data_IF_989190987692
#
_entry.id   IF_989190987692
#
_cell.length_a   1.000
_cell.length_b   1.000
_cell.length_c   1.000
_cell.angle_alpha   90.00
_cell.angle_beta   90.00
_cell.angle_gamma   90.00
#
_symmetry.space_group_name_H-M   'P 1'
#
loop_
_entity.id
_entity.type
_entity.pdbx_description
1 polymer ?
#
# COMPACT_ATOMS: atom_id res chain seq x y z
N UNK A 1 -8.04 15.15 -6.43
CA UNK A 1 -6.76 15.71 -6.19
C UNK A 1 -6.22 16.94 -7.21
N UNK A 2 -7.15 16.94 -7.98
CA UNK A 2 -6.84 18.16 -8.99
C UNK A 2 -8.02 17.94 -10.24
N UNK A 3 -8.52 19.24 -10.92
CA UNK A 3 -9.50 19.72 -11.67
C UNK A 3 -8.82 20.17 -12.86
N UNK A 4 -10.20 20.72 -13.83
CA UNK A 4 -9.75 22.06 -14.75
C UNK A 4 -9.59 23.32 -14.23
N UNK A 5 -10.69 23.87 -13.06
CA UNK A 5 -10.06 25.07 -11.81
C UNK A 5 -8.86 24.08 -10.85
N UNK A 6 -8.20 25.66 -9.91
CA UNK A 6 -7.13 25.84 -9.68
C UNK A 6 -6.23 25.09 -10.52
N UNK A 7 -4.64 25.23 -10.09
CA UNK A 7 -3.41 24.85 -10.47
C UNK A 7 -4.16 23.10 -10.81
N UNK A 8 -3.51 22.88 -11.73
CA UNK A 8 -3.03 21.11 -11.96
C UNK A 8 -2.35 20.54 -10.83
N UNK A 9 -2.52 19.67 -10.43
CA UNK A 9 -1.47 18.82 -9.88
C UNK A 9 -0.26 18.89 -10.07
N UNK A 10 0.32 19.02 -11.14
CA UNK A 10 2.00 19.29 -11.48
C UNK A 10 2.26 20.33 -10.91
N UNK A 11 1.49 21.56 -10.74
CA UNK A 11 1.87 23.00 -10.39
C UNK A 11 1.43 23.06 -9.21
N UNK A 12 0.85 22.47 -8.22
CA UNK A 12 0.60 22.53 -6.84
C UNK A 12 1.44 21.41 -6.49
N UNK A 13 1.91 20.74 -7.13
CA UNK A 13 3.35 20.18 -6.37
C UNK A 13 4.75 21.14 -6.14
N UNK A 14 4.51 21.76 -7.35
CA UNK A 14 5.18 22.44 -7.34
C UNK A 14 5.77 23.58 -6.22
N UNK A 15 4.60 24.20 -5.98
CA UNK A 15 4.44 25.23 -4.94
C UNK A 15 4.70 24.05 -3.41
N UNK A 16 4.11 23.25 -3.22
CA UNK A 16 3.98 22.60 -1.66
C UNK A 16 5.31 22.19 -1.35
N UNK A 17 6.14 21.11 -2.29
CA UNK A 17 7.13 20.54 -2.25
C UNK A 17 8.47 21.21 -1.99
N UNK A 18 9.85 20.65 -1.28
CA UNK A 18 10.47 21.09 -1.46
C UNK A 18 11.37 21.38 -2.76
N UNK A 19 11.70 22.92 -3.35
CA UNK A 19 12.52 23.44 -4.16
C UNK A 19 13.08 22.18 -4.75
N UNK A 20 14.43 21.95 -4.09
CA UNK A 20 15.49 20.79 -4.00
C UNK A 20 14.91 19.26 -4.84
N UNK A 21 13.36 19.00 -4.46
CA UNK A 21 12.74 17.66 -4.60
C UNK A 21 12.62 17.38 -6.04
N UNK A 22 13.51 16.31 -6.10
CA UNK A 22 14.00 15.84 -7.90
C UNK A 22 12.45 15.75 -8.84
N UNK A 23 12.91 15.92 -10.38
CA UNK A 23 11.52 15.72 -10.91
C UNK A 23 11.04 13.82 -10.91
N UNK A 24 12.09 13.60 -10.59
CA UNK A 24 11.21 11.76 -10.15
C UNK A 24 11.01 11.47 -9.16
N UNK A 25 10.91 12.34 -8.02
CA UNK A 25 10.50 12.18 -6.90
C UNK A 25 9.09 13.22 -6.73
N UNK A 26 9.02 14.02 -7.48
CA UNK A 26 7.75 15.15 -7.59
C UNK A 26 6.72 14.25 -9.13
N UNK A 27 7.06 13.31 -9.33
CA UNK A 27 6.27 12.26 -10.51
C UNK A 27 6.05 11.38 -9.77
N UNK A 28 7.02 11.08 -8.81
CA UNK A 28 5.97 9.69 -7.49
C UNK A 28 5.11 10.46 -6.65
N UNK A 29 5.49 11.30 -6.06
CA UNK A 29 4.18 12.47 -5.67
C UNK A 29 3.03 12.45 -6.48
N UNK A 30 2.98 12.92 -7.63
CA UNK A 30 2.16 12.74 -8.61
C UNK A 30 1.20 11.13 -8.40
N UNK A 31 2.32 10.36 -8.89
CA UNK A 31 1.91 9.41 -8.79
C UNK A 31 0.94 8.59 -7.48
N UNK A 32 1.29 8.72 -6.39
CA UNK A 32 1.34 8.60 -4.73
C UNK A 32 -0.45 9.17 -5.11
N UNK A 33 -0.54 11.01 -5.49
CA UNK A 33 -1.53 11.13 -4.95
C UNK A 33 -2.64 10.97 -6.14
N UNK A 34 -2.28 10.11 -7.75
CA UNK A 34 -3.41 10.02 -8.59
C UNK A 34 -3.70 8.44 -7.76
N UNK A 35 -2.69 7.91 -7.83
CA UNK A 35 -2.78 5.83 -6.80
C UNK A 35 -4.02 5.98 -6.14
N UNK A 36 -4.38 6.86 -4.89
CA UNK A 36 -5.20 7.11 -3.78
C UNK A 36 -6.39 7.18 -4.58
N UNK A 37 -6.31 7.89 -5.61
CA UNK A 37 -7.95 8.51 -6.76
C UNK A 37 -8.18 6.93 -6.94
N UNK A 38 -7.29 6.44 -7.28
CA UNK A 38 -7.18 4.86 -8.66
C UNK A 38 -8.10 3.74 -7.74
N UNK A 39 -7.09 3.65 -6.37
CA UNK A 39 -7.12 2.88 -5.04
C UNK A 39 -8.69 2.92 -4.57
N UNK A 40 -9.70 4.35 -4.07
CA UNK A 40 -10.44 4.59 -3.54
C UNK A 40 -11.79 4.00 -3.92
N UNK A 41 -12.86 3.45 -3.07
CA UNK A 41 -13.96 3.07 -3.25
C UNK A 41 -14.88 4.66 -4.00
N UNK A 42 -15.88 4.39 -4.55
CA UNK A 42 -16.75 5.62 -5.23
C UNK A 42 -16.33 5.49 -6.47
N UNK A 43 -16.55 6.86 -7.40
CA UNK A 43 -16.41 7.06 -8.34
C UNK A 43 -15.15 7.70 -8.87
N UNK A 44 -13.60 7.44 -9.54
CA UNK A 44 -12.57 8.27 -9.51
C UNK A 44 -12.69 9.00 -10.66
N UNK A 45 -12.59 10.10 -10.22
CA UNK A 45 -12.25 10.97 -11.45
C UNK A 45 -10.60 11.55 -12.00
N UNK A 46 -10.30 12.05 -12.89
CA UNK A 46 -8.81 12.65 -12.72
C UNK A 46 -8.84 13.71 -14.19
N UNK A 47 -8.20 14.50 -13.82
CA UNK A 47 -8.44 15.69 -14.46
C UNK A 47 -7.28 15.27 -15.78
N UNK A 48 -7.55 15.40 -16.81
CA UNK A 48 -6.81 14.88 -18.59
C UNK A 48 -5.21 15.44 -18.28
N UNK A 49 -4.57 15.09 -18.69
CA UNK A 49 -3.07 14.93 -18.72
C UNK A 49 -2.48 14.90 -17.14
N UNK A 50 -3.41 14.85 -16.06
CA UNK A 50 -2.34 14.03 -14.62
C UNK A 50 -1.59 13.23 -14.67
N UNK A 51 -1.96 12.39 -15.44
CA UNK A 51 -0.61 11.03 -16.31
C UNK A 51 0.14 11.75 -16.99
N UNK A 52 0.40 12.69 -17.57
CA UNK A 52 1.52 13.68 -18.25
C UNK A 52 2.29 14.85 -17.25
N UNK A 53 1.80 14.84 -16.21
CA UNK A 53 2.84 15.35 -15.30
C UNK A 53 2.23 16.90 -15.67
N UNK A 54 1.05 17.22 -16.43
CA UNK A 54 0.86 18.11 -17.15
C UNK A 54 0.77 19.88 -16.16
N UNK A 55 0.78 20.69 -16.69
CA UNK A 55 1.31 22.38 -16.00
C UNK A 55 0.58 23.37 -17.34
N UNK A 56 -0.05 23.93 -16.56
CA UNK A 56 -0.62 25.38 -16.57
C UNK A 56 0.63 26.46 -16.87
N UNK A 57 2.18 26.04 -16.73
CA UNK A 57 2.43 27.22 -16.06
C UNK A 57 2.23 28.03 -14.71
N UNK A 58 2.07 27.40 -14.43
CA UNK A 58 0.91 27.78 -12.59
C UNK A 58 -0.04 28.91 -12.80
N UNK A 59 -0.71 28.39 -13.42
CA UNK A 59 -2.10 29.50 -13.68
C UNK A 59 -2.93 28.21 -13.23
N UNK A 60 -4.05 29.12 -11.92
CA UNK A 60 -4.95 28.51 -11.42
C UNK A 60 -6.25 29.16 -11.59
N UNK A 61 -6.36 29.55 -12.56
CA UNK A 61 -7.67 30.37 -13.78
C UNK A 61 -7.37 29.98 -14.92
N UNK A 62 -7.21 29.20 -15.63
CA UNK A 62 -6.80 28.87 -17.29
C UNK A 62 -8.00 29.25 -18.28
N UNK A 63 -9.27 29.84 -17.81
CA UNK A 63 -10.47 29.39 -18.34
C UNK A 63 -10.63 30.36 -19.69
N UNK A 64 -9.82 31.14 -19.58
CA UNK A 64 -9.38 32.15 -20.77
C UNK A 64 -7.77 32.44 -21.26
N UNK A 65 -7.26 31.59 -20.61
CA UNK A 65 -5.88 31.49 -20.84
C UNK A 65 -5.45 30.86 -22.03
N UNK A 66 -6.11 30.70 -23.22
CA UNK A 66 -5.87 30.47 -24.27
C UNK A 66 -4.59 28.48 -24.60
N UNK A 67 -4.95 28.33 -25.36
CA UNK A 67 -3.91 27.29 -25.97
C UNK A 67 -2.76 27.01 -25.23
N UNK A 68 -2.06 28.18 -25.15
CA UNK A 68 -0.73 28.43 -25.04
C UNK A 68 -0.52 27.44 -23.66
N UNK A 69 -1.38 28.24 -22.35
CA UNK A 69 -1.11 28.14 -21.10
C UNK A 69 -2.14 26.43 -20.93
N UNK A 70 -2.46 26.06 -21.72
CA UNK A 70 -3.41 25.02 -21.48
C UNK A 70 -3.27 24.03 -22.30
N UNK A 71 -2.17 23.96 -22.71
CA UNK A 71 -1.41 22.90 -24.16
C UNK A 71 -1.27 21.29 -23.38
N UNK A 72 -1.80 20.27 -24.28
CA UNK A 72 -1.60 19.32 -23.90
C UNK A 72 -1.05 18.49 -24.58
N UNK A 73 0.12 18.09 -24.45
CA UNK A 73 1.32 17.15 -25.86
C UNK A 73 1.00 16.00 -25.10
N UNK A 74 0.27 15.32 -26.04
CA UNK A 74 0.01 14.11 -26.04
C UNK A 74 1.60 13.11 -26.41
N UNK A 75 2.10 13.78 -27.07
CA UNK A 75 3.96 13.37 -27.89
C UNK A 75 4.47 13.39 -26.22
N UNK A 76 4.13 13.06 -25.16
CA UNK A 76 4.84 12.96 -24.13
C UNK A 76 6.40 13.89 -24.00
N UNK A 77 6.59 14.78 -24.41
CA UNK A 77 7.75 15.67 -24.78
C UNK A 77 8.04 16.62 -23.89
N UNK A 78 7.21 17.61 -23.26
CA UNK A 78 6.92 18.78 -22.69
C UNK A 78 5.64 18.44 -21.76
N UNK A 79 5.52 18.62 -20.66
CA UNK A 79 4.39 19.02 -19.95
C UNK A 79 3.90 20.65 -19.98
N UNK A 80 3.83 21.25 -20.86
CA UNK A 80 4.11 23.32 -20.65
C UNK A 80 4.25 23.34 -19.20
N UNK A 81 5.55 23.14 -18.48
CA UNK A 81 6.07 23.91 -17.23
C UNK A 81 7.19 24.88 -17.93
N UNK A 82 7.31 26.02 -17.29
CA UNK A 82 7.63 27.27 -17.46
C UNK A 82 7.94 27.83 -19.32
N UNK A 83 6.30 28.45 -19.30
CA UNK A 83 5.97 28.23 -20.37
C UNK A 83 5.68 29.97 -20.70
N UNK A 84 6.05 30.76 -19.50
CA UNK A 84 5.96 31.98 -19.32
C UNK A 84 5.51 31.83 -18.09
N UNK A 85 5.36 33.55 -17.04
CA UNK A 85 3.86 33.92 -15.93
C UNK A 85 2.48 33.63 -16.77
N UNK A 86 2.06 33.09 -15.80
CA UNK A 86 0.42 33.22 -16.18
C UNK A 86 0.21 34.48 -16.19
N UNK A 87 -1.59 34.55 -16.94
CA UNK A 87 -2.17 35.68 -17.06
C UNK A 87 -2.71 36.38 -15.78
N UNK A 88 -1.83 37.96 -15.83
CA UNK A 88 -1.84 38.81 -14.59
C UNK A 88 -3.02 38.84 -13.42
N UNK A 89 -4.30 38.90 -14.58
CA UNK A 89 -5.45 39.01 -14.14
C UNK A 89 -6.21 38.37 -12.24
N UNK A 90 -5.93 37.29 -12.31
CA UNK A 90 -5.78 36.14 -11.69
C UNK A 90 -4.12 35.43 -10.64
N UNK A 91 -3.35 35.47 -11.22
CA UNK A 91 -1.78 35.16 -11.07
C UNK A 91 -0.83 36.23 -10.60
N UNK A 92 -1.49 37.89 -10.82
CA UNK A 92 -0.15 38.51 -10.66
C UNK A 92 0.46 39.07 -9.18
N UNK A 93 -0.57 38.93 -8.27
CA UNK A 93 -0.65 38.84 -6.96
C UNK A 93 0.91 37.77 -6.65
N UNK A 94 0.81 36.74 -7.16
CA UNK A 94 1.97 35.71 -7.16
C UNK A 94 3.04 35.78 -7.37
N UNK A 95 3.26 36.54 -8.86
CA UNK A 95 4.59 36.60 -9.47
C UNK A 95 5.48 36.99 -8.97
N UNK A 96 5.95 37.10 -7.79
CA UNK A 96 7.24 37.16 -7.12
C UNK A 96 7.85 35.47 -6.91
N UNK A 97 6.72 34.97 -6.10
CA UNK A 97 6.31 33.57 -5.81
C UNK A 97 7.00 32.96 -7.13
N UNK A 98 6.12 32.44 -8.51
CA UNK A 98 6.00 32.18 -9.72
C UNK A 98 7.41 32.42 -10.43
N UNK A 99 7.84 33.20 -10.44
CA UNK A 99 8.79 33.58 -11.27
C UNK A 99 10.18 32.77 -10.74
N UNK A 100 10.68 32.68 -9.49
CA UNK A 100 12.19 31.79 -9.41
C UNK A 100 11.66 30.56 -9.66
N UNK A 101 10.38 29.99 -9.85
CA UNK A 101 10.15 28.91 -9.67
C UNK A 101 10.31 28.11 -11.23
N UNK A 102 9.67 29.29 -12.09
CA UNK A 102 9.30 28.97 -13.34
C UNK A 102 10.71 29.01 -14.23
N UNK A 103 11.67 29.71 -13.75
CA UNK A 103 13.20 30.50 -14.23
C UNK A 103 13.82 28.39 -14.09
N UNK A 104 13.42 28.14 -13.19
CA UNK A 104 13.81 26.78 -12.33
C UNK A 104 13.85 25.54 -13.33
N UNK A 105 14.82 25.33 -14.40
CA UNK A 105 15.19 23.89 -15.43
C UNK A 105 14.87 22.61 -14.55
N UNK A 106 15.56 22.82 -13.23
CA UNK A 106 15.44 21.46 -12.59
C UNK A 106 14.06 21.16 -12.17
N UNK A 107 12.97 21.65 -12.13
CA UNK A 107 11.71 21.73 -12.07
C UNK A 107 10.72 21.01 -13.30
N UNK A 108 11.44 21.02 -14.26
CA UNK A 108 11.02 20.61 -15.55
C UNK A 108 11.29 19.59 -15.74
N UNK A 109 10.19 18.30 -16.00
CA UNK A 109 10.31 16.94 -16.29
C UNK A 109 11.05 17.11 -17.94
N UNK A 110 11.62 16.02 -17.99
CA UNK A 110 11.85 15.44 -19.09
C UNK A 110 11.12 14.43 -19.51
N UNK A 111 11.17 14.19 -21.08
CA UNK A 111 10.39 13.02 -21.73
C UNK A 111 10.15 11.72 -21.30
N UNK A 112 11.30 11.52 -20.57
CA UNK A 112 11.44 9.65 -19.82
C UNK A 112 10.55 9.63 -18.63
N UNK A 113 10.65 11.00 -17.90
CA UNK A 113 9.95 10.91 -16.45
C UNK A 113 8.40 11.39 -16.78
N UNK A 114 7.67 11.83 -17.86
CA UNK A 114 6.20 11.71 -18.07
C UNK A 114 6.05 10.85 -18.50
N UNK A 115 6.67 10.10 -19.45
CA UNK A 115 6.48 8.35 -19.71
C UNK A 115 6.49 7.17 -18.97
N UNK A 116 7.68 7.88 -17.87
CA UNK A 116 7.08 6.50 -16.50
C UNK A 116 6.22 6.98 -15.50
N UNK A 117 5.52 8.33 -15.59
CA UNK A 117 4.78 9.10 -14.75
C UNK A 117 2.71 8.14 -15.51
N UNK A 118 2.96 8.49 -16.84
CA UNK A 118 2.32 7.66 -17.53
C UNK A 118 1.76 5.93 -17.47
N UNK A 119 3.09 5.25 -17.47
CA UNK A 119 3.15 4.22 -17.10
C UNK A 119 2.48 3.89 -16.37
N UNK A 120 2.64 4.16 -14.81
CA UNK A 120 2.22 3.98 -14.06
C UNK A 120 0.95 4.24 -13.29
N UNK A 121 0.48 5.29 -14.05
CA UNK A 121 -1.25 5.95 -14.27
C UNK A 121 -2.19 4.55 -14.67
N UNK A 122 -1.45 4.32 -16.14
CA UNK A 122 -2.35 3.24 -16.65
C UNK A 122 -2.07 2.01 -15.64
N UNK A 123 -0.95 1.55 -14.97
CA UNK A 123 -0.64 0.13 -14.13
C UNK A 123 -1.78 0.31 -12.78
N UNK A 124 -2.13 1.04 -12.44
CA UNK A 124 -3.00 1.95 -11.39
C UNK A 124 -4.48 1.22 -11.69
N UNK A 125 -4.62 1.82 -13.06
CA UNK A 125 -5.30 2.00 -13.69
C UNK A 125 -6.53 0.31 -13.78
N UNK A 126 -5.39 -0.31 -14.10
CA UNK A 126 -5.10 -1.68 -14.52
C UNK A 126 -5.40 -2.39 -13.30
N UNK A 127 -4.67 -1.87 -12.36
CA UNK A 127 -5.08 -2.41 -11.16
C UNK A 127 -6.57 -2.28 -10.61
N UNK A 128 -6.68 -1.17 -10.54
CA UNK A 128 -8.52 -0.60 -10.60
C UNK A 128 -9.45 -1.33 -10.69
N UNK A 129 -9.21 -1.85 -12.32
CA UNK A 129 -10.00 -3.00 -13.07
C UNK A 129 -10.39 -4.42 -13.06
N UNK A 130 -8.77 -4.99 -11.93
CA UNK A 130 -7.99 -5.81 -11.74
C UNK A 130 -9.44 -7.38 -11.25
N UNK A 131 -9.68 -6.28 -10.33
CA UNK A 131 -10.65 -6.90 -9.57
C UNK A 131 -11.87 -5.85 -8.90
N UNK A 132 -13.48 -6.42 -8.79
CA UNK A 132 -14.31 -6.05 -8.46
C UNK A 132 -14.77 -5.07 -6.85
N UNK A 133 -13.08 -5.46 -6.02
CA UNK A 133 -13.17 -5.19 -4.61
C UNK A 133 -13.01 -3.71 -4.48
N UNK A 134 -12.47 -3.04 -5.59
CA UNK A 134 -12.21 -1.15 -5.48
C UNK A 134 -13.15 -0.59 -6.39
N UNK A 135 -14.46 -1.22 -6.34
CA UNK A 135 -15.04 -0.53 -7.08
C UNK A 135 -16.83 -1.11 -6.26
N UNK A 136 -16.61 -1.21 -4.97
CA UNK A 136 -17.99 -2.30 -4.13
C UNK A 136 -19.07 -0.74 -4.31
N UNK A 137 -19.94 -0.92 -4.77
CA UNK A 137 -21.17 -0.13 -5.10
C UNK A 137 -22.30 -0.02 -4.00
N UNK A 138 -22.22 -0.76 -2.88
CA UNK A 138 -23.35 -0.51 -1.88
C UNK A 138 -22.18 -0.06 -0.38
N UNK A 139 -22.94 0.51 0.14
CA UNK A 139 -22.17 1.24 1.14
C UNK A 139 -22.10 0.14 2.38
N UNK A 140 -23.11 -0.79 2.76
CA UNK A 140 -22.77 -2.10 3.16
C UNK A 140 -22.04 -3.29 2.99
N UNK A 141 -21.24 -3.20 2.26
CA UNK A 141 -20.33 -4.02 1.54
C UNK A 141 -18.93 -3.33 1.69
N UNK A 142 -18.88 -1.83 1.38
CA UNK A 142 -17.57 -1.23 1.63
C UNK A 142 -17.22 -1.43 3.40
N UNK A 143 -18.46 -1.16 4.17
CA UNK A 143 -18.32 -1.29 5.65
C UNK A 143 -17.91 -2.39 6.15
N UNK A 144 -18.30 -3.53 5.33
CA UNK A 144 -18.23 -5.02 5.93
C UNK A 144 -16.80 -4.96 5.32
N UNK A 145 -16.37 -4.84 3.96
CA UNK A 145 -15.40 -5.54 3.17
C UNK A 145 -13.97 -4.53 3.55
N UNK A 146 -14.09 -3.23 3.53
CA UNK A 146 -12.86 -2.64 3.55
C UNK A 146 -12.53 -2.50 5.11
N UNK A 147 -11.18 -2.73 5.41
CA UNK A 147 -10.29 -2.50 6.80
C UNK A 147 -9.27 -2.00 6.57
N UNK A 148 -9.30 -0.68 7.07
CA UNK A 148 -7.53 -0.04 6.99
C UNK A 148 -6.71 -0.07 8.43
N UNK A 149 -5.42 -0.47 8.02
CA UNK A 149 -5.03 -0.76 9.09
C UNK A 149 -3.52 0.21 9.06
N UNK A 150 -2.95 0.71 10.15
CA UNK A 150 -1.62 1.45 10.32
C UNK A 150 -2.86 3.14 10.82
N UNK A 151 -3.62 2.56 11.71
CA UNK A 151 -4.57 3.66 12.58
C UNK A 151 -4.28 3.53 13.95
N UNK A 152 -4.62 4.68 14.74
CA UNK A 152 -4.97 4.95 16.03
C UNK A 152 -3.57 6.25 16.46
N UNK A 153 -2.86 6.21 17.59
CA UNK A 153 -1.74 7.26 17.93
C UNK A 153 -0.65 6.81 17.39
N UNK A 154 -0.56 5.09 17.38
CA UNK A 154 0.57 5.05 17.37
C UNK A 154 1.10 4.14 15.47
N UNK A 155 0.14 5.19 14.94
CA UNK A 155 0.44 4.67 13.21
C UNK A 155 1.80 5.03 12.61
N UNK A 156 2.33 4.49 11.91
CA UNK A 156 3.24 5.48 11.16
C UNK A 156 2.87 6.83 9.95
N UNK A 157 3.01 7.77 10.26
CA UNK A 157 2.40 9.09 9.81
C UNK A 157 2.77 8.69 8.11
N UNK A 158 1.87 9.06 7.70
CA UNK A 158 1.59 8.90 5.81
C UNK A 158 1.76 7.78 5.23
N UNK A 159 1.48 6.64 6.05
CA UNK A 159 1.32 5.48 5.65
C UNK A 159 -0.38 5.20 5.35
N UNK A 160 -0.62 5.02 4.65
CA UNK A 160 -1.99 4.10 4.07
C UNK A 160 -2.22 2.76 3.85
N UNK A 161 -2.57 1.72 4.76
CA UNK A 161 -3.08 0.34 4.52
C UNK A 161 -4.66 -0.12 4.49
N UNK A 162 -4.87 0.12 3.15
CA UNK A 162 -5.97 -1.16 3.15
C UNK A 162 -6.05 -2.52 2.48
N UNK A 163 -7.51 -3.03 3.32
CA UNK A 163 -7.43 -4.29 3.18
C UNK A 163 -8.35 -4.75 2.96
N UNK A 164 -8.70 -5.22 1.66
CA UNK A 164 -10.46 -5.93 0.71
C UNK A 164 -10.82 -6.92 1.09
N UNK A 165 -11.82 -7.53 1.77
CA UNK A 165 -12.18 -8.81 1.84
C UNK A 165 -13.19 -9.01 0.50
N UNK A 166 -12.86 -10.28 -0.16
CA UNK A 166 -13.22 -10.62 -1.46
C UNK A 166 -13.63 -12.23 -0.92
N UNK A 167 -13.68 -12.61 -0.06
CA UNK A 167 -14.37 -14.14 0.26
C UNK A 167 -15.58 -14.08 0.37
N UNK A 168 -16.26 -14.85 0.04
CA UNK A 168 -17.90 -15.31 -0.21
C UNK A 168 -18.61 -14.97 -1.24
N UNK A 169 -17.90 -13.98 -1.70
CA UNK A 169 -18.07 -13.07 -3.35
C UNK A 169 -18.29 -13.82 -4.57
N UNK A 170 -19.27 -13.88 -5.35
CA UNK A 170 -19.43 -15.04 -6.68
C UNK A 170 -17.81 -14.33 -7.79
N UNK A 171 -17.86 -13.08 -7.31
CA UNK A 171 -17.65 -11.63 -8.69
C UNK A 171 -16.30 -11.81 -8.20
N UNK A 172 -15.24 -11.93 -6.70
CA UNK A 172 -14.00 -11.63 -6.62
C UNK A 172 -13.21 -12.81 -7.29
N UNK A 173 -11.69 -11.98 -7.73
CA UNK A 173 -10.36 -12.52 -8.11
C UNK A 173 -10.20 -13.08 -7.41
N UNK A 174 -9.81 -11.98 -5.85
CA UNK A 174 -9.01 -12.59 -5.18
C UNK A 174 -9.76 -12.64 -3.77
N UNK A 175 -9.68 -13.51 -3.26
CA UNK A 175 -10.24 -13.23 -1.68
C UNK A 175 -9.74 -12.31 -0.74
N UNK A 176 -8.51 -11.94 -0.81
CA UNK A 176 -8.17 -10.74 -0.12
C UNK A 176 -7.25 -9.95 -1.01
N UNK A 177 -7.49 -8.15 -0.88
CA UNK A 177 -6.44 -7.87 -1.18
C UNK A 177 -6.20 -6.68 -0.42
N UNK A 178 -4.41 -6.79 -0.40
CA UNK A 178 -3.68 -5.81 0.67
C UNK A 178 -3.19 -4.75 -0.37
N UNK A 179 -3.30 -3.23 0.13
CA UNK A 179 -2.75 -2.37 -0.84
C UNK A 179 -2.10 -1.20 0.39
N UNK A 180 -1.17 -0.76 -0.16
CA UNK A 180 0.02 0.03 0.60
C UNK A 180 0.11 1.32 -0.04
N UNK A 181 -0.62 2.65 0.79
CA UNK A 181 0.13 3.93 0.30
C UNK A 181 0.86 4.24 0.72
N UNK A 182 2.36 4.38 0.80
CA UNK A 182 3.41 5.43 1.36
C UNK A 182 3.92 6.64 0.88
N UNK A 183 3.24 7.69 1.36
CA UNK A 183 3.35 8.76 0.61
C UNK A 183 4.76 9.67 1.41
N UNK A 184 5.59 8.59 1.97
CA UNK A 184 6.74 8.97 2.88
C UNK A 184 8.17 9.11 1.82
N UNK A 185 8.76 9.78 2.22
CA UNK A 185 10.46 9.59 1.60
C UNK A 185 11.37 8.53 2.24
N UNK A 186 10.56 7.62 3.25
CA UNK A 186 11.45 6.35 4.13
C UNK A 186 10.41 5.54 3.71
N UNK A 187 11.64 4.29 3.13
CA UNK A 187 10.48 3.25 3.29
C UNK A 187 9.68 3.01 5.19
N UNK A 188 8.52 2.58 4.49
CA UNK A 188 7.69 1.83 5.53
C UNK A 188 7.94 0.83 5.84
N UNK A 189 8.17 0.19 7.13
CA UNK A 189 7.98 -1.21 7.38
C UNK A 189 6.77 -1.86 7.91
N UNK A 190 6.30 -2.60 7.00
CA UNK A 190 4.81 -3.36 8.09
C UNK A 190 5.35 -4.21 8.38
N UNK A 191 5.80 -3.86 9.45
CA UNK A 191 6.11 -5.42 10.50
C UNK A 191 4.73 -5.61 11.02
N UNK A 192 4.28 -6.74 11.06
CA UNK A 192 3.28 -7.14 11.48
C UNK A 192 4.35 -8.02 12.91
N UNK A 193 4.83 -6.50 14.12
CA UNK A 193 4.63 -6.90 14.87
C UNK A 193 3.70 -7.28 15.71
N UNK A 194 2.53 -6.74 15.50
CA UNK A 194 1.00 -7.80 15.70
C UNK A 194 0.85 -8.53 14.98
N UNK A 195 1.61 -9.84 15.51
CA UNK A 195 0.36 -10.64 15.38
C UNK A 195 -0.48 -10.19 16.26
N UNK A 196 -1.30 -10.13 15.28
CA UNK A 196 -2.91 -9.43 15.56
C UNK A 196 -3.54 -10.77 16.21
N UNK A 197 -3.78 -10.47 17.23
CA UNK A 197 -5.13 -11.05 18.15
C UNK A 197 -6.33 -11.24 16.97
N UNK A 198 -6.67 -10.47 15.77
CA UNK A 198 -7.66 -10.60 15.03
C UNK A 198 -7.54 -11.68 14.09
N UNK A 199 -6.22 -11.65 13.68
CA UNK A 199 -6.24 -12.96 12.64
C UNK A 199 -6.02 -14.70 13.96
N UNK A 200 -5.15 -14.60 14.64
CA UNK A 200 -5.68 -15.89 15.95
C UNK A 200 -7.16 -15.72 16.04
N UNK A 201 -7.41 -14.77 16.15
CA UNK A 201 -9.25 -15.00 16.37
C UNK A 201 -9.97 -15.41 14.93
N UNK A 202 -9.58 -14.85 13.77
CA UNK A 202 -9.96 -15.35 12.90
C UNK A 202 -9.41 -16.76 12.23
N UNK A 203 -8.30 -17.20 12.79
CA UNK A 203 -7.50 -18.73 12.20
C UNK A 203 -8.21 -19.33 13.03
N UNK A 204 -8.51 -19.14 14.60
CA UNK A 204 -9.36 -19.98 15.45
C UNK A 204 -10.66 -19.91 15.32
N UNK A 205 -11.91 -19.27 14.63
CA UNK A 205 -13.07 -19.28 14.43
C UNK A 205 -12.74 -20.18 13.17
N UNK A 206 -12.07 -20.16 12.06
CA UNK A 206 -11.78 -20.88 11.22
C UNK A 206 -11.69 -22.42 11.31
N UNK A 207 -10.45 -22.83 12.45
CA UNK A 207 -10.67 -23.91 13.32
C UNK A 207 -11.46 -24.51 13.65
N UNK A 208 -12.12 -23.42 14.44
CA UNK A 208 -13.32 -24.14 14.78
C UNK A 208 -14.29 -24.26 14.30
N UNK A 209 -14.58 -23.76 13.21
CA UNK A 209 -15.87 -23.94 11.72
C UNK A 209 -14.95 -25.80 11.45
N UNK A 210 -13.82 -25.74 10.41
CA UNK A 210 -13.57 -26.92 10.23
C UNK A 210 -13.54 -28.41 10.97
N UNK A 211 -13.54 -27.97 12.54
CA UNK A 211 -13.76 -29.11 13.23
C UNK A 211 -15.57 -29.79 13.82
N UNK A 212 -16.04 -28.90 13.27
CA UNK A 212 -18.01 -28.77 13.59
C UNK A 212 -18.35 -29.31 12.54
N UNK A 213 -17.64 -29.04 11.46
CA UNK A 213 -18.15 -29.42 9.58
C UNK A 213 -17.63 -30.76 9.53
N UNK A 214 -16.13 -31.61 10.32
CA UNK A 214 -15.49 -32.72 10.27
C UNK A 214 -16.46 -33.09 11.15
N UNK A 215 -17.53 -32.95 11.95
CA UNK A 215 -17.80 -33.78 12.94
C UNK A 215 -17.00 -34.46 14.85
N UNK A 216 -16.05 -33.44 14.49
CA UNK A 216 -15.38 -33.44 15.38
C UNK A 216 -15.59 -32.03 16.09
N UNK A 217 -15.25 -32.16 17.95
CA UNK A 217 -14.91 -31.34 18.97
C UNK A 217 -13.98 -30.96 18.83
N UNK A 218 -14.40 -28.76 18.79
CA UNK A 218 -13.17 -28.14 19.09
C UNK A 218 -12.38 -28.29 20.25
N UNK A 219 -13.25 -28.89 21.44
CA UNK A 219 -12.08 -29.66 21.99
C UNK A 219 -10.88 -30.04 21.91
N UNK A 220 -10.77 -30.47 20.60
CA UNK A 220 -9.60 -31.58 20.35
C UNK A 220 -8.45 -30.30 20.08
N UNK A 221 -8.75 -28.78 19.82
CA UNK A 221 -7.77 -27.85 20.50
C UNK A 221 -7.02 -28.04 21.49
N UNK A 222 -7.64 -27.92 22.62
CA UNK A 222 -6.76 -28.05 24.06
C UNK A 222 -5.97 -29.10 23.98
N UNK A 223 -6.18 -30.48 23.88
CA UNK A 223 -5.27 -31.24 23.53
C UNK A 223 -4.16 -31.10 22.84
N UNK A 224 -4.37 -30.69 21.24
CA UNK A 224 -3.33 -30.45 20.33
C UNK A 224 -2.63 -28.83 20.92
N UNK A 225 -2.68 -28.17 21.87
CA UNK A 225 -1.99 -26.82 22.30
C UNK A 225 -1.30 -27.38 23.86
N UNK A 226 -1.76 -28.52 24.08
CA UNK A 226 -0.82 -28.50 25.59
C UNK A 226 -0.13 -29.84 25.13
N UNK A 227 -0.22 -30.73 23.63
CA UNK A 227 1.14 -31.77 23.19
C UNK A 227 1.99 -30.49 22.36
N UNK A 228 1.81 -29.57 22.19
CA UNK A 228 2.77 -28.79 21.64
C UNK A 228 3.39 -27.72 22.40
N UNK A 229 2.55 -27.71 23.27
CA UNK A 229 3.39 -27.15 24.74
C UNK A 229 4.72 -27.82 25.22
N UNK A 230 4.26 -28.99 25.73
CA UNK A 230 4.94 -29.92 26.02
C UNK A 230 6.19 -30.38 24.75
N UNK A 231 5.94 -30.66 23.64
CA UNK A 231 6.99 -31.20 23.10
C UNK A 231 7.88 -29.72 22.66
N UNK A 232 7.61 -28.19 22.48
CA UNK A 232 8.25 -26.96 22.99
C UNK A 232 9.65 -27.07 23.82
N UNK A 233 8.58 -27.32 25.33
CA UNK A 233 9.87 -27.48 26.55
C UNK A 233 10.40 -28.35 26.57
N UNK A 234 10.37 -29.89 25.57
CA UNK A 234 11.17 -30.75 25.37
C UNK A 234 12.27 -30.44 24.30
N UNK A 235 11.86 -29.79 23.47
CA UNK A 235 12.99 -29.28 22.44
C UNK A 235 14.37 -28.03 22.82
N UNK A 236 13.35 -27.40 23.95
CA UNK A 236 14.29 -26.35 24.21
C UNK A 236 14.78 -27.11 25.37
N UNK A 237 14.60 -28.01 26.43
CA UNK A 237 15.55 -28.33 27.04
C UNK A 237 16.34 -28.99 26.57
N UNK A 238 16.68 -29.79 25.32
CA UNK A 238 17.12 -30.88 24.43
C UNK A 238 18.44 -29.57 23.67
N UNK A 239 17.80 -28.53 23.22
CA UNK A 239 18.65 -27.59 22.14
C UNK A 239 19.68 -27.03 23.29
N UNK A 240 19.50 -26.96 24.77
CA UNK A 240 20.34 -26.14 26.04
C UNK A 240 21.61 -27.35 25.89
N UNK A 241 20.77 -28.80 25.95
CA UNK A 241 21.83 -30.01 26.35
C UNK A 241 22.55 -30.08 25.43
N UNK A 242 22.23 -29.84 24.09
CA UNK A 242 23.27 -30.12 23.15
C UNK A 242 24.48 -28.75 22.95
N UNK A 243 24.29 -27.52 23.25
CA UNK A 243 24.74 -26.34 23.83
C UNK A 243 26.05 -26.54 24.21
N UNK A 244 25.52 -26.98 25.66
CA UNK A 244 26.33 -27.38 26.34
C UNK A 244 27.76 -28.60 26.21
N UNK A 245 27.23 -29.24 25.27
CA UNK A 245 28.40 -30.25 24.87
C UNK A 245 29.47 -30.23 23.67
N UNK A 246 28.81 -28.84 22.86
CA UNK A 246 29.90 -28.40 21.78
C UNK A 246 31.35 -27.40 22.44
N UNK A 247 32.10 -28.25 21.45
CA UNK A 247 33.37 -27.41 21.73
C UNK A 247 32.86 -25.65 20.65
N UNK A 248 33.87 -25.19 21.33
CA UNK A 248 33.42 -23.39 20.73
C UNK A 248 34.26 -23.10 19.35
N UNK A 249 34.31 -24.27 18.61
CA UNK A 249 35.14 -23.93 16.93
C UNK A 249 34.24 -24.37 15.89
N UNK A 250 33.14 -25.02 16.10
CA UNK A 250 32.51 -25.23 15.20
C UNK A 250 31.07 -24.85 14.48
N UNK A 251 31.00 -23.27 14.63
CA UNK A 251 30.17 -22.45 14.21
C UNK A 251 29.72 -22.37 12.88
N UNK A 252 30.44 -22.74 11.99
CA UNK A 252 30.49 -21.99 10.54
C UNK A 252 30.19 -23.06 9.43
N UNK A 253 29.55 -24.35 9.49
CA UNK A 253 29.71 -25.16 8.46
C UNK A 253 28.09 -25.64 8.22
N UNK A 254 27.24 -25.37 8.83
CA UNK A 254 25.72 -26.30 9.01
C UNK A 254 24.88 -24.98 8.52
N UNK A 255 25.10 -24.36 8.10
CA UNK A 255 24.26 -23.51 6.99
C UNK A 255 23.92 -24.12 6.00
N UNK A 256 24.61 -24.86 5.27
CA UNK A 256 24.08 -25.37 3.62
C UNK A 256 23.62 -26.34 3.51
N UNK A 257 22.78 -27.19 4.41
CA UNK A 257 22.19 -28.56 4.36
C UNK A 257 20.83 -28.35 4.41
N UNK A 258 20.10 -27.34 5.19
CA UNK A 258 18.68 -26.97 5.06
C UNK A 258 18.00 -27.22 3.99
N UNK A 259 18.09 -26.93 2.70
CA UNK A 259 17.80 -26.46 1.35
C UNK A 259 16.82 -28.25 0.85
N UNK A 260 17.06 -29.19 1.10
CA UNK A 260 16.92 -30.23 0.36
C UNK A 260 15.42 -31.12 0.85
N UNK A 261 14.76 -30.86 1.73
CA UNK A 261 13.39 -31.68 2.29
C UNK A 261 12.02 -31.20 2.17
N UNK A 262 11.64 -30.16 1.39
CA UNK A 262 10.56 -29.47 1.12
C UNK A 262 9.26 -30.48 0.74
N UNK A 263 9.63 -31.73 -0.03
CA UNK A 263 8.20 -32.22 -0.59
C UNK A 263 6.75 -33.05 -0.11
N UNK A 264 7.05 -33.74 0.96
CA UNK A 264 5.40 -33.96 1.40
C UNK A 264 5.27 -33.60 2.73
N UNK A 265 4.39 -32.42 2.72
CA UNK A 265 3.57 -32.00 4.25
C UNK A 265 2.49 -31.33 3.68
N UNK A 266 1.19 -31.77 4.42
CA UNK A 266 -0.24 -30.83 4.37
C UNK A 266 0.45 -29.55 4.56
N UNK A 267 -0.29 -28.95 3.37
CA UNK A 267 -0.01 -27.54 3.63
C UNK A 267 -0.68 -26.83 4.76
N UNK A 268 -0.97 -27.04 6.00
CA UNK A 268 -1.95 -25.88 6.22
C UNK A 268 -0.64 -25.01 7.19
N UNK A 269 -0.51 -24.08 7.12
CA UNK A 269 0.70 -23.34 7.81
C UNK A 269 -0.13 -22.55 9.34
N UNK A 270 -0.05 -23.03 10.29
CA UNK A 270 0.04 -23.47 11.90
C UNK A 270 1.28 -22.14 12.41
N UNK A 271 0.70 -20.77 12.60
CA UNK A 271 1.41 -19.69 13.40
C UNK A 271 0.88 -19.87 14.68
N UNK A 272 2.03 -20.74 15.39
CA UNK A 272 1.31 -20.75 17.41
C UNK A 272 2.69 -20.00 17.85
N UNK A 273 1.89 -19.09 18.83
CA UNK A 273 2.27 -18.56 20.32
C UNK A 273 1.67 -19.24 21.15
N UNK A 274 2.15 -19.72 21.74
CA UNK A 274 1.66 -20.35 23.50
C UNK A 274 0.15 -20.07 23.80
N UNK A 275 -0.37 -20.58 23.87
CA UNK A 275 -1.94 -20.76 24.02
C UNK A 275 -2.15 -19.63 25.07
N UNK A 276 -3.07 -18.59 25.02
CA UNK A 276 -3.27 -17.55 26.58
C UNK A 276 -4.44 -18.24 26.86
N UNK A 277 -4.77 -18.16 27.82
CA UNK A 277 -5.94 -18.61 28.46
C UNK A 277 -7.29 -17.69 27.92
N UNK A 278 -7.54 -17.17 27.55
CA UNK A 278 -8.52 -16.67 26.69
C UNK A 278 -8.87 -17.60 25.65
N UNK A 279 -7.90 -17.81 24.61
CA UNK A 279 -7.57 -18.85 23.23
C UNK A 279 -8.64 -20.08 24.19
N UNK A 280 -7.89 -20.78 25.12
CA UNK A 280 -8.45 -22.02 25.85
C UNK A 280 -9.89 -22.20 25.97
N UNK A 281 -10.02 -21.17 26.57
CA UNK A 281 -11.63 -20.39 26.95
C UNK A 281 -12.76 -20.44 25.41
N UNK A 282 -11.72 -20.30 24.31
CA UNK A 282 -12.88 -20.44 23.20
C UNK A 282 -13.10 -21.77 22.42
N UNK A 283 -12.25 -22.38 22.85
CA UNK A 283 -12.20 -23.94 22.64
C UNK A 283 -13.02 -25.18 23.50
N UNK A 284 -13.16 -24.08 24.76
CA UNK A 284 -13.95 -25.30 25.51
C UNK A 284 -15.78 -25.41 25.64
N UNK A 285 -16.18 -24.05 24.64
CA UNK A 285 -17.57 -24.10 24.44
C UNK A 285 -17.45 -24.42 23.08
#
# INVERSE_FOLDING_TARGET
VENHDNQTLFDALVLKLPRATSAEDRARTQAVALGINALSQGISYFHAGGELLRSKSMDRNSYDSGDWFNRLDWTGRDNGFGAGLPPTRDNGADFALLRPLLADPAIKPGPAVIDWTRRVFLDQLRLRASTPLFRLNEPSEIARRLVFHNTGPAQQPGVIVGRLDGAGRADAVFDRVLYVVNATAAPAALTHASYSRDFEREADAQAKRLLIDSGRSPRAMLLLFERIGAWRAARTAQAKAERASEPKTLGREVGEHAKAGAGELLRIAFNTHPADEERMKFFER
#
